data_IF_663428512457
#
_entry.id   IF_663428512457
#
_cell.length_a   1.000
_cell.length_b   1.000
_cell.length_c   1.000
_cell.angle_alpha   90.00
_cell.angle_beta   90.00
_cell.angle_gamma   90.00
#
_symmetry.space_group_name_H-M   'P 1'
#
loop_
_entity.id
_entity.type
_entity.pdbx_description
1 polymer ?
#
# COMPACT_ATOMS: atom_id res chain seq x y z
N UNK A 1 5.27 6.86 11.31
CA UNK A 1 6.46 7.90 10.99
C UNK A 1 6.20 8.51 12.05
N UNK A 2 5.40 9.33 12.69
CA UNK A 2 5.48 10.45 13.74
C UNK A 2 6.20 9.73 14.75
N UNK A 3 6.10 8.39 15.50
CA UNK A 3 7.08 7.30 16.15
C UNK A 3 8.66 7.73 16.21
N UNK A 4 9.05 7.36 14.17
CA UNK A 4 10.93 7.54 13.70
C UNK A 4 11.22 8.91 14.67
N UNK A 5 10.26 9.74 14.73
CA UNK A 5 10.53 11.40 15.16
C UNK A 5 10.66 11.38 16.51
N UNK A 6 10.64 10.49 17.01
CA UNK A 6 10.29 10.34 18.64
C UNK A 6 9.21 11.29 19.15
N UNK A 7 7.92 10.94 18.34
CA UNK A 7 6.85 11.67 18.92
C UNK A 7 6.80 13.92 18.93
N UNK A 8 8.09 14.02 18.14
CA UNK A 8 8.45 15.40 18.08
C UNK A 8 7.55 15.52 16.54
N UNK A 9 6.43 16.82 16.54
CA UNK A 9 5.71 17.28 15.59
C UNK A 9 6.38 18.68 14.67
N UNK A 10 7.58 19.25 15.01
CA UNK A 10 8.51 19.60 14.53
C UNK A 10 8.94 19.37 13.33
N UNK A 11 9.87 17.55 14.37
CA UNK A 11 10.61 16.77 13.58
C UNK A 11 9.61 16.56 12.29
N UNK A 12 8.63 15.89 12.82
CA UNK A 12 7.28 15.45 11.64
C UNK A 12 7.80 16.00 10.69
N UNK A 13 7.43 17.41 10.64
CA UNK A 13 7.49 18.43 9.47
C UNK A 13 8.26 18.70 8.76
N UNK A 14 9.42 18.60 10.04
CA UNK A 14 10.76 18.95 9.05
C UNK A 14 11.36 18.08 8.01
N UNK A 15 11.15 16.30 8.64
CA UNK A 15 11.28 15.61 7.63
C UNK A 15 10.44 14.56 7.02
N UNK A 16 8.92 15.15 7.35
CA UNK A 16 8.22 14.29 6.65
C UNK A 16 8.23 13.60 5.26
N UNK A 17 8.87 13.96 4.63
CA UNK A 17 8.77 13.34 3.07
C UNK A 17 9.56 12.35 2.74
N UNK A 18 10.53 11.98 3.90
CA UNK A 18 11.92 11.25 4.31
C UNK A 18 11.16 9.88 4.99
N UNK A 19 9.95 10.33 6.12
CA UNK A 19 9.54 9.32 6.92
C UNK A 19 9.07 8.17 6.48
N UNK A 20 9.07 7.07 6.30
CA UNK A 20 8.14 5.88 6.03
C UNK A 20 7.69 4.73 6.49
N UNK A 21 6.51 4.09 6.18
CA UNK A 21 6.75 2.63 6.64
C UNK A 21 7.02 1.85 6.17
N UNK A 22 7.85 1.26 6.03
CA UNK A 22 9.25 -0.22 5.52
C UNK A 22 8.23 -1.32 5.05
N UNK A 23 8.72 -2.39 4.16
CA UNK A 23 7.98 -3.06 4.18
C UNK A 23 8.89 -4.50 5.30
N UNK A 24 8.62 -5.62 5.73
CA UNK A 24 9.22 -6.40 6.26
C UNK A 24 10.79 -6.94 5.90
N UNK A 25 11.62 -7.13 6.99
CA UNK A 25 12.70 -7.77 6.81
C UNK A 25 12.35 -9.09 5.62
N UNK A 26 13.30 -9.20 4.50
CA UNK A 26 13.85 -10.49 3.82
C UNK A 26 13.59 -11.85 5.14
N UNK A 27 13.77 -11.58 6.14
CA UNK A 27 14.37 -12.67 7.47
C UNK A 27 12.79 -13.66 7.66
N UNK A 28 11.80 -12.68 7.19
CA UNK A 28 10.19 -13.37 7.70
C UNK A 28 9.78 -13.77 5.97
N UNK A 29 10.23 -13.81 5.10
CA UNK A 29 9.80 -14.52 4.07
C UNK A 29 7.85 -13.93 3.50
N UNK A 30 7.54 -14.87 3.76
CA UNK A 30 5.58 -14.15 3.73
C UNK A 30 5.29 -14.49 4.65
N UNK A 31 5.78 -14.77 5.95
CA UNK A 31 5.44 -15.00 7.06
C UNK A 31 4.50 -13.30 7.75
N UNK A 32 3.90 -14.07 8.42
CA UNK A 32 3.21 -12.23 9.24
C UNK A 32 4.44 -12.40 10.73
N UNK A 33 4.66 -10.68 9.85
CA UNK A 33 6.28 -10.31 10.82
C UNK A 33 5.69 -9.56 12.43
N UNK A 34 6.57 -9.38 13.36
CA UNK A 34 6.35 -8.51 14.70
C UNK A 34 5.89 -7.24 14.21
N UNK A 35 4.95 -6.49 14.72
CA UNK A 35 4.31 -5.11 14.88
C UNK A 35 5.32 -4.41 14.45
N UNK A 36 6.07 -4.39 15.11
CA UNK A 36 7.56 -3.31 15.18
C UNK A 36 8.56 -3.93 13.98
N UNK A 37 8.40 -5.17 13.24
CA UNK A 37 9.40 -5.51 12.35
C UNK A 37 8.52 -5.55 11.00
N UNK A 38 7.91 -4.43 10.22
CA UNK A 38 7.01 -4.61 9.30
C UNK A 38 5.27 -5.15 9.27
N UNK A 39 5.39 -5.55 10.76
CA UNK A 39 3.48 -5.66 11.00
C UNK A 39 2.58 -4.93 10.73
N UNK A 40 2.78 -3.47 11.11
CA UNK A 40 1.98 -2.23 10.97
C UNK A 40 2.16 -2.28 9.24
N UNK A 41 3.10 -2.27 8.40
CA UNK A 41 3.41 -2.32 7.08
C UNK A 41 2.46 -3.33 6.31
N UNK A 42 2.22 -4.56 6.74
CA UNK A 42 1.28 -5.36 6.65
C UNK A 42 -0.43 -5.16 6.69
N UNK A 43 -0.57 -4.78 7.79
CA UNK A 43 -1.55 -4.20 8.26
C UNK A 43 -2.18 -3.42 7.44
N UNK A 44 -1.60 -1.47 7.30
CA UNK A 44 -1.70 -0.39 6.73
C UNK A 44 -1.90 -1.28 5.03
N UNK A 45 -1.19 -2.24 4.55
CA UNK A 45 -1.37 -3.01 2.91
C UNK A 45 -2.52 -3.60 3.26
N UNK A 46 -3.08 -4.51 4.21
CA UNK A 46 -4.17 -4.90 3.81
C UNK A 46 -5.75 -3.82 3.94
N UNK A 47 -5.42 -2.89 4.90
CA UNK A 47 -6.37 -1.87 4.93
C UNK A 47 -6.71 -0.89 3.66
N UNK A 48 -5.52 -0.52 3.24
CA UNK A 48 -5.07 -0.24 1.62
C UNK A 48 -6.03 -1.18 0.74
N UNK A 49 -5.46 -2.32 0.47
CA UNK A 49 -6.62 -3.12 -0.11
C UNK A 49 -7.96 -2.77 -0.47
N UNK A 50 -8.24 -3.23 1.02
CA UNK A 50 -9.82 -3.10 1.33
C UNK A 50 -10.40 -1.97 0.53
N UNK A 51 -9.85 -0.78 1.31
CA UNK A 51 -9.94 0.38 1.15
C UNK A 51 -10.13 0.86 -1.21
N UNK A 52 -9.06 0.26 -1.35
CA UNK A 52 -9.28 0.33 -2.88
C UNK A 52 -10.05 -0.28 -3.58
N UNK A 53 -10.26 -1.94 -3.06
CA UNK A 53 -11.10 -2.81 -3.91
C UNK A 53 -12.51 -2.14 -3.44
N UNK A 54 -13.14 -2.06 -2.33
CA UNK A 54 -14.69 -0.69 -2.33
C UNK A 54 -14.79 0.19 -3.03
N UNK A 55 -13.34 1.00 -3.20
CA UNK A 55 -13.53 1.70 -4.00
C UNK A 55 -14.20 1.48 -5.49
N UNK A 56 -13.17 0.52 -5.65
CA UNK A 56 -13.80 -0.29 -7.61
C UNK A 56 -15.04 -0.47 -7.42
N UNK A 57 -15.77 -1.45 -6.26
CA UNK A 57 -17.24 -1.41 -6.58
C UNK A 57 -18.02 -0.42 -6.16
N UNK A 58 -17.30 0.62 -5.60
CA UNK A 58 -18.66 1.88 -5.81
C UNK A 58 -18.55 2.18 -7.20
N UNK A 59 -17.12 2.51 -7.83
CA UNK A 59 -16.91 3.21 -9.17
C UNK A 59 -17.88 2.20 -10.36
N UNK A 60 -18.65 0.76 -10.18
CA UNK A 60 -19.17 0.08 -10.60
C UNK A 60 -20.81 0.38 -10.28
N UNK A 61 -20.99 0.51 -9.38
CA UNK A 61 -22.77 0.35 -8.32
C UNK A 61 -23.13 1.91 -8.99
N UNK A 62 -22.03 3.56 -8.63
CA UNK A 62 -22.52 4.43 -9.64
C UNK A 62 -23.01 4.30 -11.02
N UNK A 63 -21.92 4.09 -11.87
CA UNK A 63 -22.43 3.37 -13.15
C UNK A 63 -23.31 2.88 -13.47
N UNK A 64 -23.95 2.07 -12.75
CA UNK A 64 -25.22 1.07 -12.59
C UNK A 64 -26.60 2.15 -12.46
N UNK A 65 -26.20 2.61 -11.72
CA UNK A 65 -27.30 3.46 -10.80
C UNK A 65 -27.54 4.78 -11.71
N UNK A 66 -26.65 5.37 -12.65
CA UNK A 66 -26.63 6.52 -13.32
C UNK A 66 -27.34 5.81 -15.10
N UNK A 67 -27.20 4.53 -15.16
CA UNK A 67 -27.39 3.65 -16.35
C UNK A 67 -26.03 4.35 -17.49
N UNK A 68 -25.09 4.56 -17.29
CA UNK A 68 -23.70 5.02 -17.81
C UNK A 68 -23.14 3.54 -18.21
N UNK A 69 -21.69 3.58 -19.41
CA UNK A 69 -21.13 2.51 -19.06
C UNK A 69 -19.99 2.30 -18.19
N UNK A 70 -19.71 1.71 -18.08
CA UNK A 70 -18.58 0.90 -17.16
C UNK A 70 -16.87 1.59 -17.46
N UNK A 71 -16.95 2.40 -18.56
CA UNK A 71 -15.51 2.33 -18.73
C UNK A 71 -14.64 2.60 -17.63
N UNK A 72 -14.91 3.87 -16.64
CA UNK A 72 -14.24 4.11 -16.01
C UNK A 72 -13.63 3.35 -14.70
N UNK A 73 -14.98 1.87 -14.23
CA UNK A 73 -14.57 0.87 -14.02
C UNK A 73 -13.41 -0.65 -14.21
N UNK A 74 -13.35 -0.33 -15.57
CA UNK A 74 -12.83 -1.21 -16.33
C UNK A 74 -11.21 -0.62 -15.95
N UNK A 75 -11.44 0.98 -16.51
CA UNK A 75 -9.40 1.46 -16.68
C UNK A 75 -9.27 1.85 -15.18
N UNK A 76 -10.19 2.16 -14.00
CA UNK A 76 -9.42 1.75 -13.08
C UNK A 76 -9.16 0.50 -12.66
N UNK A 77 -9.74 -0.85 -13.03
CA UNK A 77 -9.22 -1.91 -12.88
C UNK A 77 -8.36 -2.18 -13.55
N UNK A 78 -7.84 -1.64 -14.26
CA UNK A 78 -6.13 -1.51 -14.76
C UNK A 78 -4.81 -1.28 -14.17
N UNK A 79 -5.18 0.03 -13.54
CA UNK A 79 -4.48 0.51 -12.42
C UNK A 79 -4.20 -0.43 -10.87
N UNK A 80 -5.65 -1.10 -10.92
CA UNK A 80 -5.41 -1.72 -9.42
C UNK A 80 -4.09 -3.03 -9.65
N UNK A 81 -4.54 -3.18 -11.15
CA UNK A 81 -3.74 -4.82 -11.59
C UNK A 81 -2.31 -4.04 -10.89
N UNK A 82 -2.03 -3.32 -11.68
CA UNK A 82 -0.62 -2.43 -11.76
C UNK A 82 -0.17 -3.01 -10.04
N UNK A 83 -0.67 -2.16 -9.75
CA UNK A 83 -0.76 -2.16 -8.36
C UNK A 83 -0.82 -3.31 -7.55
N UNK A 84 -1.47 -4.43 -7.57
CA UNK A 84 -1.24 -5.72 -6.74
C UNK A 84 -0.22 -6.09 -7.54
N UNK A 85 -0.10 -6.05 -9.00
CA UNK A 85 1.14 -6.92 -9.35
C UNK A 85 2.19 -6.68 -8.60
N UNK A 86 2.93 -4.71 -8.57
CA UNK A 86 3.80 -4.26 -7.66
C UNK A 86 3.75 -4.99 -6.01
N UNK A 87 2.28 -4.82 -5.03
CA UNK A 87 2.48 -5.26 -3.88
C UNK A 87 1.75 -6.18 -3.56
N UNK A 88 1.56 -7.27 -4.21
CA UNK A 88 0.97 -8.61 -4.03
C UNK A 88 1.34 -9.71 -4.96
N UNK A 89 1.61 -9.86 -6.18
CA UNK A 89 1.75 -11.07 -6.76
C UNK A 89 3.17 -10.97 -6.62
N UNK A 90 3.68 -10.41 -7.08
CA UNK A 90 5.10 -10.31 -7.50
C UNK A 90 6.08 -10.55 -5.91
N UNK A 91 5.46 -10.36 -5.32
CA UNK A 91 6.19 -10.30 -3.49
C UNK A 91 5.75 -11.97 -3.46
N UNK A 92 4.78 -12.26 -3.48
CA UNK A 92 4.32 -13.46 -2.93
C UNK A 92 4.79 -14.61 -4.29
N UNK A 93 4.92 -14.62 -5.77
CA UNK A 93 6.08 -15.24 -6.43
C UNK A 93 7.45 -15.29 -6.03
N UNK A 94 8.00 -14.18 -5.59
CA UNK A 94 8.94 -14.31 -5.28
C UNK A 94 9.93 -14.71 -3.56
N UNK A 95 8.17 -15.13 -2.86
CA UNK A 95 8.33 -15.60 -1.59
C UNK A 95 8.84 -14.69 -0.39
N UNK A 96 8.72 -13.48 -0.76
CA UNK A 96 9.42 -12.75 0.62
C UNK A 96 8.73 -11.17 0.21
N UNK A 97 7.99 -10.64 1.35
CA UNK A 97 7.29 -9.58 1.43
C UNK A 97 8.42 -8.43 1.13
N UNK A 98 9.89 -8.38 1.84
CA UNK A 98 10.63 -7.48 1.72
C UNK A 98 10.70 -6.39 0.36
N UNK A 99 10.25 -7.28 -0.88
CA UNK A 99 10.11 -6.77 -1.85
C UNK A 99 9.12 -5.27 -2.22
N UNK A 100 8.26 -5.36 -1.84
CA UNK A 100 6.85 -4.24 -1.72
C UNK A 100 7.43 -2.98 -1.58
N UNK A 101 6.48 -2.16 -2.02
CA UNK A 101 6.37 -0.37 -2.39
C UNK A 101 6.51 0.03 -1.17
N UNK A 102 7.42 1.01 -0.46
CA UNK A 102 7.51 1.35 0.73
C UNK A 102 6.50 2.59 0.87
N UNK A 103 5.73 2.61 2.38
CA UNK A 103 4.64 4.05 2.68
C UNK A 103 5.54 5.11 2.94
N UNK A 104 5.91 6.23 1.70
CA UNK A 104 6.66 7.26 2.48
C UNK A 104 6.90 8.06 1.02
N UNK A 105 7.35 9.13 0.70
CA UNK A 105 7.17 10.52 0.05
C UNK A 105 8.35 10.00 -0.61
N UNK A 106 9.64 10.18 -0.59
CA UNK A 106 10.79 10.12 -1.04
C UNK A 106 11.40 8.51 -1.05
N UNK A 107 10.87 7.82 0.45
CA UNK A 107 11.32 6.33 -0.02
C UNK A 107 10.15 5.37 -1.18
N UNK A 108 9.61 5.61 -1.31
CA UNK A 108 8.54 4.92 -2.70
C UNK A 108 9.33 5.38 -3.96
N UNK A 109 10.04 6.21 -4.14
CA UNK A 109 10.73 6.69 -4.99
C UNK A 109 12.58 5.98 -5.19
N UNK A 110 12.53 5.65 -4.14
CA UNK A 110 13.99 4.73 -3.62
C UNK A 110 13.70 3.57 -3.92
N UNK A 111 12.72 3.13 -4.29
CA UNK A 111 12.13 1.29 -4.05
C UNK A 111 12.05 1.42 -5.93
#
# INVERSE_FOLDING_TARGET
MLAQVGWSIPEFLRQGFWLALEPPSPEYGLKMPPLNDGGWYILSSFFLLISVMTWWARAYLLAAEHKMGKHVFWGFGAAIWLFLVLGLFRPILMGDWSGMVPYGVFPHLDW
#
